data_IF_368736980123
#
_entry.id   IF_368736980123
#
_cell.length_a   1.000
_cell.length_b   1.000
_cell.length_c   1.000
_cell.angle_alpha   90.00
_cell.angle_beta   90.00
_cell.angle_gamma   90.00
#
_symmetry.space_group_name_H-M   'P 1'
#
loop_
_entity.id
_entity.type
_entity.pdbx_description
1 polymer ?
#
# COMPACT_ATOMS: atom_id res chain seq x y z
N UNK A 1 17.06 -57.22 -8.19
CA UNK A 1 17.97 -56.33 -9.32
C UNK A 1 17.05 -56.12 -11.03
N UNK A 2 16.25 -55.54 -11.49
CA UNK A 2 16.61 -53.67 -11.29
C UNK A 2 15.26 -52.96 -11.30
N UNK A 3 15.42 -51.73 -10.65
CA UNK A 3 14.57 -50.89 -10.43
C UNK A 3 14.08 -50.00 -11.89
N UNK A 4 13.34 -49.83 -12.65
CA UNK A 4 13.34 -48.73 -13.03
C UNK A 4 12.27 -47.90 -12.43
N UNK A 5 12.80 -46.99 -11.70
CA UNK A 5 11.91 -45.92 -11.17
C UNK A 5 12.06 -44.93 -12.62
N UNK A 6 10.58 -44.57 -12.90
CA UNK A 6 10.05 -43.75 -13.90
C UNK A 6 10.12 -42.59 -13.19
N UNK A 7 11.17 -41.30 -12.94
CA UNK A 7 11.05 -39.70 -12.48
C UNK A 7 10.33 -39.27 -13.58
N UNK A 8 8.80 -39.02 -13.15
CA UNK A 8 8.05 -37.46 -13.93
C UNK A 8 8.56 -36.62 -13.38
N UNK A 9 9.76 -36.14 -13.98
CA UNK A 9 9.81 -35.04 -13.32
C UNK A 9 9.15 -33.63 -14.30
N UNK A 10 8.21 -33.38 -13.59
CA UNK A 10 7.05 -32.74 -13.48
C UNK A 10 7.47 -30.93 -13.30
N UNK A 11 8.18 -30.48 -14.82
CA UNK A 11 8.51 -29.39 -14.74
C UNK A 11 7.80 -27.94 -14.15
N UNK A 12 7.64 -27.71 -13.23
CA UNK A 12 6.73 -26.78 -12.63
C UNK A 12 7.73 -25.10 -13.01
N UNK A 13 7.15 -25.13 -14.32
CA UNK A 13 7.49 -23.38 -14.96
C UNK A 13 6.46 -22.71 -13.66
N UNK A 14 7.08 -22.41 -12.61
CA UNK A 14 6.82 -20.97 -11.82
C UNK A 14 6.79 -19.90 -13.32
N UNK A 15 5.30 -19.52 -13.59
CA UNK A 15 5.02 -18.40 -13.81
C UNK A 15 5.52 -17.66 -13.30
N UNK A 16 6.62 -16.93 -13.07
CA UNK A 16 7.17 -15.54 -12.71
C UNK A 16 6.04 -14.53 -12.98
N UNK A 17 5.24 -15.17 -12.94
CA UNK A 17 4.24 -13.38 -12.80
C UNK A 17 4.31 -12.66 -11.35
N UNK A 18 4.99 -11.86 -11.74
CA UNK A 18 5.46 -11.22 -10.22
C UNK A 18 3.82 -10.63 -9.87
N UNK A 19 3.81 -11.29 -8.41
CA UNK A 19 2.30 -11.63 -8.37
C UNK A 19 2.45 -9.95 -7.44
N UNK A 20 2.60 -8.94 -8.12
CA UNK A 20 1.82 -7.44 -7.29
C UNK A 20 0.13 -7.60 -7.47
N UNK A 21 0.14 -8.32 -6.34
CA UNK A 21 -1.32 -8.37 -5.73
C UNK A 21 -1.65 -6.95 -6.15
N UNK A 22 -2.64 -6.34 -6.02
CA UNK A 22 -3.17 -5.25 -5.70
C UNK A 22 -2.87 -5.04 -4.04
N UNK A 23 -2.74 -3.63 -3.84
CA UNK A 23 -2.38 -3.05 -2.47
C UNK A 23 -3.73 -3.69 -1.39
N UNK A 24 -3.27 -3.91 -0.35
CA UNK A 24 -4.13 -4.43 0.50
C UNK A 24 -4.64 -2.76 1.77
N UNK A 25 -6.20 -3.17 2.39
CA UNK A 25 -6.14 -2.12 2.76
C UNK A 25 -5.24 -1.89 4.45
N UNK A 26 -4.57 -2.64 4.22
CA UNK A 26 -2.97 -2.28 5.38
C UNK A 26 -2.18 -1.77 4.59
N UNK A 27 -2.07 -2.40 3.40
CA UNK A 27 -1.04 -1.56 2.53
C UNK A 27 -0.88 0.10 2.29
N UNK A 28 -2.63 0.41 2.36
CA UNK A 28 -3.13 1.90 1.91
C UNK A 28 -2.86 2.74 2.89
N UNK A 29 -3.23 1.99 4.23
CA UNK A 29 -3.30 2.88 6.15
C UNK A 29 -1.67 2.61 5.92
N UNK A 30 -0.35 1.96 5.47
CA UNK A 30 0.59 2.70 5.38
C UNK A 30 1.47 3.05 4.61
N UNK A 31 0.32 3.57 3.17
CA UNK A 31 1.10 4.71 2.67
C UNK A 31 0.52 5.76 2.91
N UNK A 32 -0.78 5.82 3.17
CA UNK A 32 -1.34 7.05 4.48
C UNK A 32 -0.43 7.83 5.47
N UNK A 33 0.00 6.31 6.14
CA UNK A 33 0.89 6.56 7.75
C UNK A 33 1.94 7.09 7.06
N UNK A 34 2.86 7.10 6.06
CA UNK A 34 4.10 7.82 5.84
C UNK A 34 3.90 9.26 5.49
N UNK A 35 2.82 9.39 4.48
CA UNK A 35 2.27 10.71 4.51
C UNK A 35 2.00 11.57 5.91
N UNK A 36 1.22 10.96 6.65
CA UNK A 36 0.81 11.73 7.91
C UNK A 36 1.90 11.81 9.18
N UNK A 37 2.81 10.95 8.54
CA UNK A 37 4.05 11.12 9.97
C UNK A 37 5.30 11.79 8.98
N UNK A 38 5.02 11.81 7.66
CA UNK A 38 6.08 13.34 7.29
C UNK A 38 5.44 14.30 7.65
N UNK A 39 4.04 14.50 7.10
CA UNK A 39 3.74 16.10 7.93
C UNK A 39 3.50 16.39 8.63
N UNK A 40 3.76 15.47 10.00
CA UNK A 40 3.88 15.69 11.37
C UNK A 40 5.16 15.97 11.80
N UNK A 41 6.11 15.29 10.96
CA UNK A 41 7.20 15.79 11.33
C UNK A 41 7.68 17.12 11.06
N UNK A 42 7.49 17.07 9.53
CA UNK A 42 7.92 18.87 9.11
C UNK A 42 7.08 19.74 10.31
N UNK A 43 5.42 19.38 11.10
CA UNK A 43 5.33 20.72 11.41
C UNK A 43 5.98 20.72 12.65
N UNK A 44 6.46 19.86 13.25
CA UNK A 44 7.41 19.48 14.73
C UNK A 44 9.19 20.15 14.07
N UNK A 45 9.38 19.91 13.34
CA UNK A 45 10.46 21.20 12.79
C UNK A 45 10.05 22.41 12.34
N UNK A 46 9.42 22.73 12.17
CA UNK A 46 8.88 24.36 12.13
C UNK A 46 8.52 25.02 13.44
N UNK A 47 7.65 24.10 14.18
CA UNK A 47 7.14 24.30 15.91
C UNK A 47 7.54 23.40 16.63
N UNK A 48 8.62 22.95 17.38
CA UNK A 48 8.93 21.70 17.81
C UNK A 48 7.78 21.87 19.98
N UNK A 49 7.40 22.76 19.87
CA UNK A 49 6.33 23.32 20.79
C UNK A 49 4.67 22.89 20.24
N UNK A 50 4.46 22.22 19.22
CA UNK A 50 2.71 21.64 18.64
C UNK A 50 2.59 20.72 19.89
N UNK A 51 1.60 20.44 20.37
CA UNK A 51 1.09 19.24 21.52
C UNK A 51 0.40 18.53 20.63
N UNK A 52 1.06 16.83 20.87
CA UNK A 52 0.58 15.64 20.13
C UNK A 52 -1.12 15.86 19.81
N UNK A 53 -1.86 16.44 20.54
CA UNK A 53 -3.31 16.06 20.14
C UNK A 53 -3.75 17.39 18.94
N UNK A 54 -2.85 18.05 18.26
CA UNK A 54 -2.85 19.08 17.05
C UNK A 54 -2.09 18.66 16.10
N UNK A 55 -1.42 16.75 16.34
CA UNK A 55 -1.14 16.50 15.08
C UNK A 55 -1.79 15.61 13.93
N UNK A 56 -1.66 15.88 12.63
CA UNK A 56 -2.76 14.71 11.88
C UNK A 56 -2.34 13.31 12.82
N UNK A 57 -3.57 12.53 12.49
CA UNK A 57 -4.20 11.38 12.91
C UNK A 57 -4.97 10.16 11.88
N UNK A 58 -4.66 8.99 11.81
CA UNK A 58 -5.68 8.35 10.66
C UNK A 58 -7.11 7.49 11.81
N UNK A 59 -7.73 8.34 11.61
CA UNK A 59 -9.17 7.57 11.87
C UNK A 59 -9.03 6.24 11.76
N UNK A 60 -9.48 5.99 10.16
CA UNK A 60 -9.57 5.25 9.65
C UNK A 60 -9.26 4.55 8.08
N UNK A 61 -9.13 4.16 7.23
CA UNK A 61 -8.55 3.61 6.02
C UNK A 61 -9.31 2.69 5.64
N UNK A 62 -10.01 2.38 4.52
CA UNK A 62 -11.63 1.39 3.56
C UNK A 62 -10.77 1.71 2.66
N UNK A 63 -10.83 0.43 1.94
CA UNK A 63 -10.78 0.32 1.33
C UNK A 63 -11.86 -0.57 0.09
N UNK A 64 -12.41 0.64 -0.82
CA UNK A 64 -13.73 0.00 -1.71
C UNK A 64 -13.73 -0.40 -3.20
N UNK A 65 -12.81 -0.42 -3.67
CA UNK A 65 -11.87 -0.88 -5.02
C UNK A 65 -11.10 -0.51 -5.22
N UNK A 66 -10.10 -1.35 -6.39
CA UNK A 66 -8.63 -1.15 -6.35
C UNK A 66 -8.77 -1.97 -8.43
N UNK A 67 -8.45 -0.94 -8.71
CA UNK A 67 -8.46 -1.19 -10.60
C UNK A 67 -7.02 -1.03 -10.86
N UNK A 68 -6.44 -2.14 -11.31
CA UNK A 68 -4.69 -1.99 -11.92
C UNK A 68 -4.41 -1.08 -13.15
N UNK A 69 -4.18 -0.57 -13.85
CA UNK A 69 -4.01 1.00 -15.08
C UNK A 69 -2.26 0.36 -15.21
N UNK A 70 -1.84 1.12 -16.11
CA UNK A 70 -0.63 0.01 -16.80
C UNK A 70 0.91 0.96 -15.65
N UNK A 71 1.53 0.07 -15.39
CA UNK A 71 3.29 -0.03 -15.16
C UNK A 71 2.97 -0.45 -13.46
N UNK A 72 1.77 -1.16 -13.35
CA UNK A 72 1.88 -2.04 -11.87
C UNK A 72 0.97 -0.12 -11.19
N UNK A 73 0.51 0.27 -11.72
CA UNK A 73 -0.07 1.29 -10.83
C UNK A 73 -1.23 1.22 -10.50
N UNK A 74 -1.97 1.02 -9.47
CA UNK A 74 -3.02 0.71 -8.97
C UNK A 74 -4.14 1.96 -8.64
N UNK A 75 -5.31 1.99 -9.32
CA UNK A 75 -6.21 3.21 -8.58
C UNK A 75 -7.03 2.74 -7.61
N UNK A 76 -6.88 2.81 -6.71
CA UNK A 76 -7.89 2.57 -5.54
C UNK A 76 -8.74 3.95 -5.03
N UNK A 77 -10.34 2.86 -4.71
CA UNK A 77 -11.17 3.98 -4.89
C UNK A 77 -11.41 4.15 -2.65
N UNK A 78 -11.14 4.69 -2.22
CA UNK A 78 -10.14 5.29 -0.69
C UNK A 78 -11.28 5.78 0.20
N UNK A 79 -11.89 5.54 0.86
CA UNK A 79 -12.76 6.01 1.59
C UNK A 79 -12.13 5.88 3.45
N UNK A 80 -11.52 7.60 3.37
CA UNK A 80 -10.39 7.66 4.88
C UNK A 80 -11.10 8.70 5.58
N UNK A 81 -10.84 8.52 6.59
CA UNK A 81 -10.42 9.91 8.16
C UNK A 81 -9.30 10.32 8.08
N UNK A 82 -9.17 11.48 8.12
CA UNK A 82 -7.80 12.07 8.75
C UNK A 82 -7.81 13.71 9.65
N UNK A 83 -7.86 12.83 11.13
CA UNK A 83 -8.34 14.11 12.07
C UNK A 83 -9.83 14.51 11.79
N UNK A 84 -11.03 13.50 11.89
CA UNK A 84 -11.49 14.07 11.33
C UNK A 84 -12.18 14.25 10.07
N UNK A 85 -11.46 14.34 9.31
CA UNK A 85 -11.96 14.99 8.08
C UNK A 85 -11.92 13.86 7.08
N UNK A 86 -13.42 13.31 6.80
CA UNK A 86 -13.56 12.47 5.92
C UNK A 86 -13.56 12.39 4.04
N UNK A 87 -13.06 11.68 3.59
CA UNK A 87 -13.17 11.97 2.00
C UNK A 87 -12.98 10.45 1.58
N UNK A 88 -13.63 10.72 0.92
CA UNK A 88 -13.80 9.26 -0.36
C UNK A 88 -13.19 9.84 -1.57
N UNK A 89 -12.46 8.93 -1.97
CA UNK A 89 -11.60 9.78 -3.35
C UNK A 89 -10.66 8.53 -4.36
N UNK A 90 -10.78 8.63 -5.46
CA UNK A 90 -9.34 7.57 -6.06
C UNK A 90 -8.23 8.04 -5.19
N UNK A 91 -7.12 7.11 -5.22
CA UNK A 91 -5.77 7.06 -4.83
C UNK A 91 -5.14 6.52 -5.73
N UNK A 92 -3.96 6.87 -6.82
CA UNK A 92 -2.97 6.12 -7.49
C UNK A 92 -2.07 5.66 -6.65
N UNK A 93 -1.31 4.57 -6.77
CA UNK A 93 -0.67 3.89 -5.74
C UNK A 93 0.28 2.91 -6.53
N UNK A 94 1.65 3.11 -6.37
CA UNK A 94 2.82 2.27 -6.85
C UNK A 94 3.39 1.63 -6.06
N UNK A 95 3.92 0.09 -6.01
CA UNK A 95 4.73 -0.59 -4.86
C UNK A 95 6.28 -0.40 -5.49
N UNK A 96 7.26 -0.11 -4.65
CA UNK A 96 8.30 0.50 -4.95
C UNK A 96 9.27 0.24 -3.76
N UNK A 97 10.21 -0.50 -3.95
CA UNK A 97 11.09 -1.04 -2.82
C UNK A 97 10.43 -1.83 -1.45
N UNK A 98 9.37 -2.71 -2.30
CA UNK A 98 8.64 -3.17 -0.84
C UNK A 98 6.87 -2.89 -0.36
N UNK A 99 7.40 -1.07 -0.68
CA UNK A 99 6.45 -0.22 0.00
C UNK A 99 5.57 0.47 -1.07
N UNK A 100 4.59 0.31 -0.70
CA UNK A 100 3.44 1.19 -1.34
C UNK A 100 3.08 2.46 -1.01
N UNK A 101 3.61 3.28 -2.09
CA UNK A 101 3.66 4.91 -2.25
C UNK A 101 2.40 5.59 -2.90
N UNK A 102 1.53 6.73 -2.47
CA UNK A 102 0.73 7.55 -3.43
C UNK A 102 1.64 8.21 -4.70
N UNK A 103 1.45 8.03 -6.17
CA UNK A 103 1.52 8.78 -7.32
C UNK A 103 0.78 9.42 -7.46
N UNK A 104 0.82 11.21 -8.03
CA UNK A 104 -0.10 12.17 -8.40
C UNK A 104 0.17 12.32 -10.19
#
# INVERSE_FOLDING_TARGET
>A
MKTYSILAVILSTFLLTACNSEPSEKDIYNAFKSVVDRSNASMKALNSSIPEKDLLRIDYVKKLSCTEEANNVYNCIVDASISNMKQTKPVKLVKTDGNWKEVQ
#
